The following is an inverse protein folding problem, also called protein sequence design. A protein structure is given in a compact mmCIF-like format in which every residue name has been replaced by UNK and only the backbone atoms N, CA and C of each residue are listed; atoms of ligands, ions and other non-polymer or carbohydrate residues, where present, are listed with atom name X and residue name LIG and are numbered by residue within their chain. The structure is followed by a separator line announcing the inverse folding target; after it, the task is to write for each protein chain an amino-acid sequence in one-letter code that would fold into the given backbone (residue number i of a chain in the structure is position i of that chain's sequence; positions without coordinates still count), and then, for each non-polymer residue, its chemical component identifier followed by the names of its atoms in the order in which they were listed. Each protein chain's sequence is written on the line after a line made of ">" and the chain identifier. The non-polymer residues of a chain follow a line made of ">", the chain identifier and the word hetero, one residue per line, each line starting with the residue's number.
data_IF_839637223036
#
_entry.id   IF_839637223036
#
_cell.length_a   1.000
_cell.length_b   1.000
_cell.length_c   1.000
_cell.angle_alpha   90.00
_cell.angle_beta   90.00
_cell.angle_gamma   90.00
#
_symmetry.space_group_name_H-M   'P 1'
#
loop_
_entity.id
_entity.type
_entity.pdbx_description
1 polymer ?
#
# COMPACT_ATOMS: atom_id res chain seq x y z
N UNK A 1 -46.21 -14.26 -1.68
CA UNK A 1 -45.34 -14.15 -1.73
C UNK A 1 -44.00 -13.33 -2.34
N UNK A 2 -44.68 -13.76 -3.81
CA UNK A 2 -43.16 -12.67 -4.97
C UNK A 2 -43.50 -11.58 -4.70
N UNK A 3 -44.11 -10.33 -4.13
CA UNK A 3 -43.66 -8.99 -3.65
C UNK A 3 -43.70 -8.70 -2.55
N UNK A 4 -43.10 -9.93 -1.23
CA UNK A 4 -42.46 -10.00 -0.56
C UNK A 4 -40.89 -9.32 -0.41
N UNK A 5 -41.07 -7.93 0.22
CA UNK A 5 -39.41 -7.66 0.27
C UNK A 5 -38.79 -7.98 1.75
N UNK A 6 -38.97 -8.24 2.57
CA UNK A 6 -38.75 -9.07 3.59
C UNK A 6 -38.42 -7.93 4.70
N UNK A 7 -39.39 -6.80 4.91
CA UNK A 7 -39.44 -5.48 5.72
C UNK A 7 -39.73 -6.13 7.14
N UNK A 8 -39.93 -7.37 7.22
CA UNK A 8 -40.54 -7.18 8.69
C UNK A 8 -42.14 -7.00 9.86
N UNK A 9 -42.31 -5.93 8.74
CA UNK A 9 -43.40 -5.57 9.42
C UNK A 9 -45.22 -5.90 9.95
N UNK A 10 -45.08 -7.59 9.07
CA UNK A 10 -46.32 -8.20 9.29
C UNK A 10 -45.67 -8.88 10.54
N UNK A 11 -44.01 -9.32 10.93
CA UNK A 11 -44.08 -9.95 12.01
C UNK A 11 -44.36 -8.91 13.19
N UNK A 12 -44.04 -7.95 13.01
CA UNK A 12 -44.27 -6.33 14.48
C UNK A 12 -46.11 -6.82 14.67
N UNK A 13 -46.45 -6.25 13.47
CA UNK A 13 -48.02 -6.18 13.50
C UNK A 13 -48.43 -7.37 14.56
N UNK A 14 -48.15 -8.54 13.76
CA UNK A 14 -48.49 -9.88 14.27
C UNK A 14 -48.42 -9.70 15.96
N UNK A 15 -47.11 -9.97 16.27
CA UNK A 15 -46.48 -9.79 17.49
C UNK A 15 -47.22 -8.88 18.33
N UNK A 16 -47.56 -7.96 17.75
CA UNK A 16 -48.54 -6.60 18.70
C UNK A 16 -49.56 -7.03 18.95
N UNK A 17 -50.47 -8.37 18.20
CA UNK A 17 -51.90 -8.69 18.59
C UNK A 17 -52.06 -10.02 19.44
N UNK A 18 -50.75 -10.33 19.27
CA UNK A 18 -50.23 -11.54 19.76
C UNK A 18 -50.10 -11.46 21.46
N UNK A 19 -49.38 -10.69 21.52
CA UNK A 19 -49.20 -9.41 23.08
C UNK A 19 -50.56 -9.06 23.57
N UNK A 20 -51.32 -8.52 23.11
CA UNK A 20 -52.33 -8.01 23.25
C UNK A 20 -53.61 -9.39 23.91
N UNK A 21 -53.01 -10.55 23.36
CA UNK A 21 -54.06 -11.48 23.56
C UNK A 21 -53.18 -12.68 24.33
N UNK A 22 -51.83 -12.09 25.32
CA UNK A 22 -51.93 -13.13 25.65
C UNK A 22 -51.32 -14.48 25.38
N UNK A 23 -51.04 -14.28 23.85
CA UNK A 23 -50.30 -15.68 23.51
C UNK A 23 -49.01 -15.19 22.97
N UNK A 24 -48.44 -16.07 22.73
CA UNK A 24 -46.71 -16.65 22.32
C UNK A 24 -46.20 -15.95 20.91
N UNK A 25 -45.41 -14.85 21.18
CA UNK A 25 -44.81 -14.56 19.99
C UNK A 25 -44.19 -15.25 18.67
N UNK A 26 -44.25 -15.03 17.50
CA UNK A 26 -43.73 -16.05 16.55
C UNK A 26 -44.48 -16.64 15.71
N UNK A 27 -45.83 -16.42 15.67
CA UNK A 27 -47.16 -17.04 14.71
C UNK A 27 -46.49 -16.67 13.45
N UNK A 28 -45.90 -15.46 13.27
CA UNK A 28 -45.11 -15.07 11.94
C UNK A 28 -43.48 -14.87 12.43
N UNK A 29 -42.99 -15.62 11.24
CA UNK A 29 -41.57 -16.06 11.44
C UNK A 29 -40.38 -16.33 10.73
N UNK A 30 -39.58 -15.56 10.34
CA UNK A 30 -38.68 -16.12 8.96
C UNK A 30 -38.25 -17.86 9.86
N UNK A 31 -38.01 -18.81 9.01
CA UNK A 31 -37.67 -20.16 9.54
C UNK A 31 -37.03 -20.63 8.24
N UNK A 32 -36.55 -21.75 8.19
CA UNK A 32 -36.44 -22.86 7.65
C UNK A 32 -37.34 -24.58 7.55
N UNK A 33 -37.37 -24.65 6.30
CA UNK A 33 -38.09 -25.82 5.84
C UNK A 33 -37.94 -27.04 6.98
N UNK A 34 -36.40 -27.44 7.08
CA UNK A 34 -36.19 -28.15 8.12
C UNK A 34 -36.22 -28.37 9.79
N UNK A 35 -36.44 -26.73 10.03
CA UNK A 35 -36.76 -25.98 11.28
C UNK A 35 -38.53 -26.27 11.47
N UNK A 36 -39.44 -26.11 10.69
CA UNK A 36 -41.08 -26.24 10.20
C UNK A 36 -40.56 -28.33 10.82
N UNK A 37 -40.42 -29.10 9.95
CA UNK A 37 -40.03 -30.02 10.20
C UNK A 37 -39.16 -30.82 11.12
N UNK A 38 -38.84 -30.18 12.12
CA UNK A 38 -37.95 -30.67 13.61
C UNK A 38 -37.00 -31.29 13.27
N UNK A 39 -36.12 -31.08 12.27
CA UNK A 39 -35.06 -31.28 11.70
C UNK A 39 -34.32 -30.47 12.51
N UNK A 40 -33.08 -31.31 12.88
CA UNK A 40 -31.71 -30.35 13.51
C UNK A 40 -31.22 -28.97 12.36
N UNK A 41 -30.87 -27.82 12.71
CA UNK A 41 -30.14 -27.05 11.37
C UNK A 41 -29.19 -27.35 12.20
N UNK A 42 -28.02 -27.68 11.08
CA UNK A 42 -26.44 -27.54 11.61
C UNK A 42 -25.96 -26.26 10.62
N UNK A 43 -25.48 -25.60 11.29
CA UNK A 43 -24.99 -23.98 10.98
C UNK A 43 -23.80 -24.18 10.40
N UNK A 44 -22.55 -25.19 11.19
CA UNK A 44 -21.34 -25.75 10.64
C UNK A 44 -21.59 -26.83 9.99
N UNK A 45 -21.62 -26.34 8.69
CA UNK A 45 -21.42 -27.48 7.35
C UNK A 45 -20.29 -27.44 6.79
N UNK A 46 -19.63 -28.24 6.36
CA UNK A 46 -18.29 -28.29 5.35
C UNK A 46 -17.99 -27.58 4.16
N UNK A 47 -18.88 -26.82 3.65
CA UNK A 47 -19.40 -26.02 2.95
C UNK A 47 -19.28 -24.82 3.41
N UNK A 48 -19.18 -24.13 4.79
CA UNK A 48 -19.47 -23.20 5.56
C UNK A 48 -17.53 -22.90 5.84
N UNK A 49 -17.01 -24.13 6.39
CA UNK A 49 -15.75 -24.25 6.85
C UNK A 49 -14.94 -23.60 5.73
N UNK A 50 -14.94 -24.30 4.63
CA UNK A 50 -14.45 -24.29 3.77
C UNK A 50 -14.21 -22.66 2.96
N UNK A 51 -15.35 -22.46 2.74
CA UNK A 51 -15.42 -20.86 2.36
C UNK A 51 -15.16 -19.90 3.00
N UNK A 52 -15.07 -20.42 4.80
CA UNK A 52 -14.63 -19.13 5.52
C UNK A 52 -13.17 -19.12 5.83
N UNK A 53 -12.95 -20.06 5.64
CA UNK A 53 -11.55 -20.77 5.19
C UNK A 53 -10.21 -19.90 4.44
N UNK A 54 -11.37 -20.25 3.12
CA UNK A 54 -10.94 -19.52 2.16
C UNK A 54 -10.91 -17.35 2.12
N UNK A 55 -12.38 -17.33 2.69
CA UNK A 55 -12.32 -16.06 3.18
C UNK A 55 -11.09 -15.40 4.16
N UNK A 56 -10.85 -16.09 4.78
CA UNK A 56 -10.26 -15.66 6.14
C UNK A 56 -8.56 -15.85 5.65
N UNK A 57 -8.32 -16.60 4.34
CA UNK A 57 -7.26 -16.35 4.19
C UNK A 57 -6.73 -15.17 3.03
N UNK A 58 -7.92 -14.91 2.36
CA UNK A 58 -7.95 -13.91 1.83
C UNK A 58 -8.20 -12.55 1.72
N UNK A 59 -8.20 -12.23 3.27
CA UNK A 59 -8.21 -11.20 4.04
C UNK A 59 -7.14 -11.03 4.81
N UNK A 60 -6.64 -12.58 5.46
CA UNK A 60 -5.34 -12.16 5.86
C UNK A 60 -4.22 -11.48 5.05
N UNK A 61 -3.83 -12.24 3.70
CA UNK A 61 -3.29 -11.85 2.54
C UNK A 61 -3.20 -10.35 2.05
N UNK A 62 -4.70 -10.31 2.13
CA UNK A 62 -4.88 -8.40 1.95
C UNK A 62 -4.28 -7.66 3.31
N UNK A 63 -4.77 -7.96 4.31
CA UNK A 63 -4.58 -7.20 5.62
C UNK A 63 -2.39 -7.23 5.50
N UNK A 64 -1.65 -8.84 4.90
CA UNK A 64 -0.84 -8.72 5.16
C UNK A 64 -0.05 -7.57 4.34
N UNK A 65 -0.56 -7.18 2.97
CA UNK A 65 -0.54 -6.57 1.43
C UNK A 65 -0.41 -5.57 2.49
N UNK A 66 -1.72 -4.76 3.12
CA UNK A 66 -1.89 -3.41 3.10
C UNK A 66 -0.97 -2.75 4.77
N UNK A 67 -0.45 -3.70 5.60
CA UNK A 67 0.36 -3.63 6.32
C UNK A 67 1.96 -3.68 5.64
N UNK A 68 2.36 -4.27 5.38
CA UNK A 68 3.82 -3.85 4.73
C UNK A 68 3.80 -3.28 3.42
N UNK A 69 2.85 -2.48 3.10
CA UNK A 69 2.71 -1.63 1.56
C UNK A 69 4.58 -0.62 2.21
N UNK A 70 5.18 -0.26 1.55
CA UNK A 70 5.95 1.00 1.21
C UNK A 70 5.52 2.51 1.42
N UNK A 71 6.06 2.58 2.63
CA UNK A 71 5.63 4.13 2.54
C UNK A 71 6.31 5.08 1.52
N UNK A 72 7.29 5.05 0.99
CA UNK A 72 7.91 6.03 -0.59
C UNK A 72 8.13 4.81 -1.28
N UNK A 73 8.21 5.52 -2.56
CA UNK A 73 8.88 4.85 -3.67
C UNK A 73 9.74 6.10 -4.45
N UNK A 74 11.16 5.46 -4.77
CA UNK A 74 12.05 6.27 -5.31
C UNK A 74 12.35 5.63 -6.48
N UNK A 75 12.29 6.61 -7.56
CA UNK A 75 12.72 6.46 -9.02
C UNK A 75 13.79 7.15 -9.67
N UNK A 76 14.67 6.43 -10.44
CA UNK A 76 15.94 7.26 -11.15
C UNK A 76 15.69 7.39 -12.49
N UNK A 77 15.42 8.17 -13.32
CA UNK A 77 15.48 8.52 -14.21
C UNK A 77 16.38 8.72 -15.23
N UNK A 78 16.93 8.94 -16.11
CA UNK A 78 17.91 9.23 -16.75
C UNK A 78 17.75 10.44 -18.06
N UNK A 79 18.00 11.65 -17.58
CA UNK A 79 18.00 12.70 -18.80
C UNK A 79 18.45 12.03 -20.31
N UNK A 80 16.96 12.57 -21.00
CA UNK A 80 17.48 12.00 -22.46
C UNK A 80 17.98 12.85 -23.31
N UNK A 81 18.28 14.10 -22.85
CA UNK A 81 18.63 15.65 -23.67
C UNK A 81 20.19 15.60 -23.90
N UNK A 82 20.78 14.88 -22.76
CA UNK A 82 22.03 14.77 -23.23
C UNK A 82 22.67 13.34 -22.59
N UNK A 83 23.63 12.66 -23.28
CA UNK A 83 24.03 11.31 -22.86
C UNK A 83 25.30 11.64 -21.65
N UNK A 84 25.88 13.02 -22.34
CA UNK A 84 26.85 13.10 -20.97
C UNK A 84 27.50 14.33 -21.29
N UNK A 85 27.87 15.15 -20.25
CA UNK A 85 28.79 16.58 -20.26
C UNK A 85 29.99 16.25 -19.80
N UNK A 86 31.04 16.94 -20.29
CA UNK A 86 32.48 16.81 -20.42
C UNK A 86 32.68 17.96 -19.55
N UNK A 87 33.18 18.17 -18.37
CA UNK A 87 33.98 19.17 -16.93
C UNK A 87 34.91 19.92 -17.51
N UNK A 88 35.25 21.07 -17.79
CA UNK A 88 36.59 21.39 -17.39
C UNK A 88 37.59 20.91 -16.88
N UNK A 89 37.73 19.84 -15.64
CA UNK A 89 38.49 18.82 -15.17
C UNK A 89 38.74 17.18 -16.05
N UNK A 90 38.58 17.18 -17.10
CA UNK A 90 38.07 16.20 -18.33
C UNK A 90 37.65 15.11 -17.05
N UNK A 91 36.65 15.21 -16.10
CA UNK A 91 35.56 14.84 -15.72
C UNK A 91 34.27 14.22 -16.82
N UNK A 92 33.29 13.05 -16.47
CA UNK A 92 31.98 13.31 -17.42
C UNK A 92 31.36 13.17 -16.49
N UNK A 93 30.47 14.22 -16.45
CA UNK A 93 29.11 14.75 -15.67
C UNK A 93 27.72 13.61 -16.36
N UNK A 94 26.56 12.93 -15.77
CA UNK A 94 26.05 12.93 -16.30
C UNK A 94 24.66 12.86 -15.07
N UNK A 95 23.87 13.25 -15.86
CA UNK A 95 22.23 14.12 -14.80
C UNK A 95 21.15 12.62 -15.18
N UNK A 96 20.76 12.90 -14.33
CA UNK A 96 19.50 11.57 -13.53
C UNK A 96 18.50 12.94 -12.76
N UNK A 97 17.18 12.27 -13.05
CA UNK A 97 16.28 12.97 -12.09
C UNK A 97 15.80 11.93 -10.72
N UNK A 98 15.98 12.38 -10.05
CA UNK A 98 15.35 11.29 -8.91
C UNK A 98 13.70 11.79 -8.60
N UNK A 99 13.20 10.91 -8.80
CA UNK A 99 11.56 11.20 -8.63
C UNK A 99 11.24 10.66 -7.37
N UNK A 100 10.97 11.41 -5.98
CA UNK A 100 10.14 10.71 -4.61
C UNK A 100 9.50 10.79 -4.96
N UNK A 101 8.06 9.86 -4.69
CA UNK A 101 6.75 10.03 -4.06
C UNK A 101 6.68 9.31 -2.36
N UNK A 102 6.23 10.70 -1.98
CA UNK A 102 6.00 10.07 -0.46
C UNK A 102 4.38 9.90 -0.48
N UNK A 103 4.58 8.79 -0.05
CA UNK A 103 2.75 8.06 -0.13
C UNK A 103 2.45 8.24 1.74
N UNK A 104 3.17 8.95 2.65
CA UNK A 104 2.71 9.42 3.67
C UNK A 104 2.17 10.94 4.09
N UNK A 105 1.27 10.84 5.03
CA UNK A 105 0.05 12.37 4.90
C UNK A 105 1.40 13.19 5.61
N UNK A 106 2.74 13.33 6.53
CA UNK A 106 3.30 13.67 6.62
C UNK A 106 4.91 14.11 5.79
N UNK A 107 5.13 15.24 5.84
CA UNK A 107 6.54 15.96 5.29
C UNK A 107 7.10 14.53 5.82
N UNK A 108 8.46 13.96 5.00
CA UNK A 108 9.47 13.31 5.10
C UNK A 108 10.86 13.56 4.00
N UNK A 109 11.89 13.75 5.48
CA UNK A 109 13.73 14.01 5.07
C UNK A 109 14.13 12.76 4.24
N UNK A 110 14.79 13.02 3.45
CA UNK A 110 15.44 11.65 2.57
C UNK A 110 16.78 12.53 2.48
N UNK A 111 17.43 11.03 2.77
CA UNK A 111 19.27 11.25 2.19
C UNK A 111 19.55 10.33 1.39
N UNK A 112 19.64 10.74 0.40
CA UNK A 112 20.64 9.78 -1.07
C UNK A 112 22.10 9.48 -0.77
N UNK A 113 22.69 8.58 -1.21
CA UNK A 113 23.65 8.06 -1.30
C UNK A 113 24.04 7.25 -1.86
N UNK A 114 25.55 7.35 -2.56
CA UNK A 114 26.10 6.46 -3.93
C UNK A 114 26.22 5.26 -2.77
N UNK A 115 25.78 4.22 -3.08
CA UNK A 115 26.12 2.87 -2.24
C UNK A 115 27.31 1.97 -3.25
N UNK A 116 27.61 1.99 -4.69
CA UNK A 116 27.97 1.33 -5.60
C UNK A 116 28.36 2.42 -6.72
N UNK A 117 29.64 2.61 -7.02
CA UNK A 117 30.10 3.25 -7.75
C UNK A 117 31.41 3.13 -8.57
N UNK A 118 31.78 3.39 -9.58
CA UNK A 118 33.38 3.69 -10.02
C UNK A 118 34.10 4.55 -9.07
N UNK A 119 34.75 4.38 -9.14
CA UNK A 119 36.12 4.82 -8.49
C UNK A 119 36.00 6.08 -8.61
N UNK A 120 35.87 7.27 -7.57
CA UNK A 120 35.95 8.79 -7.71
C UNK A 120 34.56 9.00 -8.37
N UNK A 121 33.50 8.45 -8.44
CA UNK A 121 31.94 8.81 -8.91
C UNK A 121 31.61 10.01 -7.27
N UNK A 122 30.97 11.15 -8.09
CA UNK A 122 30.70 11.85 -6.89
C UNK A 122 29.29 12.74 -7.45
N UNK A 123 28.57 12.59 -6.20
CA UNK A 123 27.28 14.02 -6.35
C UNK A 123 28.28 15.40 -7.09
N UNK A 124 27.56 16.14 -7.75
CA UNK A 124 27.59 17.61 -7.91
C UNK A 124 26.21 18.04 -7.59
N UNK A 125 26.30 19.40 -6.78
CA UNK A 125 25.26 19.95 -6.27
C UNK A 125 23.71 19.27 -6.42
N UNK A 126 24.06 17.72 -4.96
CA UNK A 126 23.29 17.29 -4.59
C UNK A 126 23.07 17.43 -3.10
N UNK A 127 21.59 18.19 -2.62
CA UNK A 127 21.28 18.43 -1.30
C UNK A 127 21.29 17.29 -0.67
N UNK A 128 22.12 17.49 0.56
CA UNK A 128 22.36 16.48 1.50
C UNK A 128 20.82 15.95 2.28
N UNK A 129 19.70 16.74 2.63
CA UNK A 129 18.85 16.09 2.76
C UNK A 129 18.05 16.99 1.89
N UNK A 130 17.00 16.28 1.54
CA UNK A 130 15.78 16.75 0.31
C UNK A 130 14.38 16.39 1.41
N UNK A 131 14.05 17.15 1.46
CA UNK A 131 12.24 17.18 2.51
C UNK A 131 11.14 17.20 1.17
N UNK A 132 10.71 15.89 1.42
CA UNK A 132 9.20 15.71 0.72
C UNK A 132 8.30 15.74 1.25
N UNK A 133 6.94 17.19 0.82
CA UNK A 133 5.55 16.92 1.74
C UNK A 133 4.94 15.77 1.63
N UNK A 134 4.08 15.48 2.76
CA UNK A 134 2.76 14.63 2.60
C UNK A 134 2.55 14.40 1.12
N UNK A 135 1.95 13.21 0.59
CA UNK A 135 1.29 13.17 -0.42
C UNK A 135 1.49 13.67 -1.57
N UNK A 136 2.81 14.10 -2.03
CA UNK A 136 3.69 14.67 -2.54
C UNK A 136 4.96 13.99 -3.40
N UNK A 137 4.97 14.31 -5.16
CA UNK A 137 5.74 13.50 -5.63
C UNK A 137 6.37 14.86 -5.88
N UNK A 138 7.86 14.59 -5.50
CA UNK A 138 9.31 15.32 -5.80
C UNK A 138 10.00 15.04 -6.79
N UNK A 139 10.01 15.53 -8.18
CA UNK A 139 11.44 15.51 -8.99
C UNK A 139 12.18 16.19 -8.69
N UNK A 140 13.81 15.61 -8.07
CA UNK A 140 15.22 16.14 -8.53
C UNK A 140 15.99 15.89 -8.78
N UNK A 141 16.73 16.74 -9.27
CA UNK A 141 17.64 16.71 -10.04
C UNK A 141 18.64 16.11 -9.61
N UNK A 142 19.82 15.37 -10.25
CA UNK A 142 20.88 14.55 -9.38
C UNK A 142 22.13 14.31 -10.74
N UNK A 143 22.97 15.00 -10.50
CA UNK A 143 24.16 15.03 -11.26
C UNK A 143 25.48 14.23 -10.77
N UNK A 144 25.80 12.78 -11.43
CA UNK A 144 27.03 12.43 -10.68
C UNK A 144 28.11 12.90 -11.97
N UNK A 145 29.38 13.27 -10.99
CA UNK A 145 30.58 13.13 -11.86
C UNK A 145 31.33 12.43 -11.85
N UNK A 146 32.22 11.19 -12.52
CA UNK A 146 32.80 10.46 -12.86
C UNK A 146 34.29 10.48 -13.70
N UNK A 147 35.07 10.32 -13.21
CA UNK A 147 36.71 10.45 -13.76
C UNK A 147 36.88 10.15 -15.19
N UNK A 148 37.94 10.34 -15.86
CA UNK A 148 37.68 10.54 -17.79
C UNK A 148 38.30 8.69 -17.86
N UNK A 149 38.80 8.14 -16.57
CA UNK A 149 39.56 7.08 -16.74
C UNK A 149 38.11 5.77 -16.58
N UNK A 150 37.21 6.61 -16.43
CA UNK A 150 36.04 5.51 -16.51
C UNK A 150 35.83 5.02 -17.84
N UNK A 151 36.34 3.97 -18.20
CA UNK A 151 35.42 3.93 -19.92
C UNK A 151 34.58 2.35 -19.66
N UNK A 152 33.91 2.61 -20.85
CA UNK A 152 32.65 1.66 -21.21
C UNK A 152 31.14 2.42 -19.57
N UNK A 153 30.45 1.16 -19.50
CA UNK A 153 28.99 1.12 -18.61
C UNK A 153 29.37 1.25 -17.50
N UNK A 154 29.15 1.65 -17.00
CA UNK A 154 29.00 1.22 -14.94
C UNK A 154 27.78 1.56 -14.77
N UNK A 155 27.51 0.72 -13.76
CA UNK A 155 26.08 0.59 -12.80
C UNK A 155 26.63 1.55 -11.30
N UNK A 156 25.76 2.43 -11.62
CA UNK A 156 25.34 3.77 -10.21
C UNK A 156 24.60 2.95 -9.09
N UNK A 157 24.74 2.52 -7.95
CA UNK A 157 23.49 2.31 -7.03
C UNK A 157 23.40 3.14 -6.30
N UNK A 158 22.27 4.23 -6.09
CA UNK A 158 21.84 4.90 -5.58
C UNK A 158 20.96 4.40 -4.43
N UNK A 159 21.40 4.61 -2.62
CA UNK A 159 20.31 4.44 -1.63
C UNK A 159 19.55 5.51 -1.61
N UNK A 160 18.09 5.21 -1.14
CA UNK A 160 17.86 6.69 -1.00
C UNK A 160 17.29 6.12 0.99
N UNK A 161 17.26 7.03 1.54
CA UNK A 161 16.58 6.70 3.15
C UNK A 161 15.90 7.86 3.43
N UNK A 162 14.75 7.29 4.20
CA UNK A 162 13.88 8.15 4.77
C UNK A 162 14.60 8.96 6.41
N UNK A 163 15.03 10.02 7.07
CA UNK A 163 16.07 10.18 7.77
C UNK A 163 15.00 10.44 8.79
N UNK A 164 13.79 11.05 8.54
CA UNK A 164 12.44 11.17 10.07
C UNK A 164 11.27 10.58 9.27
N UNK A 165 10.89 9.22 9.49
CA UNK A 165 9.52 8.90 9.57
C UNK A 165 9.19 9.62 10.60
N UNK A 166 8.20 9.66 10.45
CA UNK A 166 6.99 10.42 11.81
C UNK A 166 6.32 9.80 12.71
N UNK A 167 6.68 8.50 12.52
CA UNK A 167 6.58 7.21 13.49
C UNK A 167 7.07 6.33 13.74
N UNK A 168 8.43 6.31 14.82
CA UNK A 168 9.14 5.81 14.97
C UNK A 168 9.84 4.58 14.66
N UNK A 169 9.43 4.06 13.53
CA UNK A 169 9.95 3.22 12.76
C UNK A 169 10.84 3.22 11.49
N UNK A 170 11.92 2.36 12.07
CA UNK A 170 13.31 2.51 10.97
C UNK A 170 12.71 2.20 9.52
N UNK A 171 12.70 3.37 8.63
CA UNK A 171 12.49 2.91 7.33
C UNK A 171 13.65 1.63 6.63
N UNK A 172 12.91 0.48 6.53
CA UNK A 172 13.43 -0.74 5.42
C UNK A 172 14.42 0.11 4.33
N UNK A 173 15.48 -0.49 4.14
CA UNK A 173 16.59 0.04 3.31
C UNK A 173 15.87 -0.49 1.43
N UNK A 174 15.60 0.32 0.60
CA UNK A 174 15.53 -0.60 -0.66
C UNK A 174 17.04 0.15 -1.50
#
# INVERSE_FOLDING_TARGET
>A
QYECIACGACIDGCNEVMDKLGYERGLIRYTTQNALDGKPSRVVRPRIIVYGTLLALLAAGWAWGVLNRKPFIAEVLRDRNALYRVLSDGSVENAYTLKIVNKTDQAVQFAVTLVDAPPGARFVDVPVLIEVPGSAVLPVPLRVAAPASTHGRAELLLEVRATQAGDGRPAKPQ
#
